data_IF_030033052770
#
_entry.id   IF_030033052770
#
_cell.length_a   1.000
_cell.length_b   1.000
_cell.length_c   1.000
_cell.angle_alpha   90.00
_cell.angle_beta   90.00
_cell.angle_gamma   90.00
#
_symmetry.space_group_name_H-M   'P 1'
#
loop_
_entity.id
_entity.type
_entity.pdbx_description
1 polymer ?
#
# COMPACT_ATOMS: atom_id res chain seq x y z
N UNK A 1 23.88 -7.00 21.37
CA UNK A 1 22.51 -6.70 20.80
C UNK A 1 21.71 -6.77 19.32
N UNK A 2 20.90 -7.22 19.25
CA UNK A 2 20.18 -8.26 18.46
C UNK A 2 19.67 -7.04 17.40
N UNK A 3 20.84 -6.63 16.90
CA UNK A 3 19.90 -5.76 15.49
C UNK A 3 19.01 -6.15 14.24
N UNK A 4 17.34 -6.25 14.53
CA UNK A 4 16.71 -6.68 13.51
C UNK A 4 16.44 -5.60 12.80
N UNK A 5 16.77 -5.63 11.53
CA UNK A 5 16.13 -4.51 10.53
C UNK A 5 16.65 -4.94 9.04
N UNK A 6 15.32 -5.21 8.11
CA UNK A 6 15.57 -5.83 7.47
C UNK A 6 14.16 -4.53 6.03
N UNK A 7 14.66 -3.92 5.61
CA UNK A 7 13.93 -2.99 4.55
C UNK A 7 13.65 -3.73 3.19
N UNK A 8 12.32 -3.88 3.04
CA UNK A 8 12.03 -4.40 1.61
C UNK A 8 11.49 -3.83 0.72
N UNK A 9 11.47 -3.79 -0.98
CA UNK A 9 11.53 -2.75 -1.78
C UNK A 9 10.08 -2.15 -2.71
N UNK A 10 9.88 -1.37 -2.75
CA UNK A 10 9.06 -0.52 -3.60
C UNK A 10 8.21 -1.47 -4.81
N UNK A 11 6.96 -1.72 -4.78
CA UNK A 11 6.32 -2.30 -6.28
C UNK A 11 6.00 -0.74 -6.95
N UNK A 12 6.13 -1.06 -8.03
CA UNK A 12 5.65 0.25 -9.19
C UNK A 12 4.59 -0.56 -9.73
N UNK A 13 2.77 0.43 -9.23
CA UNK A 13 1.97 0.14 -10.16
C UNK A 13 1.07 -0.77 -10.78
N UNK A 14 -0.38 -1.07 -10.16
CA UNK A 14 -1.50 -1.39 -10.69
C UNK A 14 -1.63 -0.02 -10.44
N UNK A 15 -2.09 0.82 -12.01
CA UNK A 15 -2.61 1.47 -11.69
C UNK A 15 -4.01 0.92 -13.30
N UNK A 16 -4.89 0.08 -12.40
CA UNK A 16 -6.06 -0.10 -13.04
C UNK A 16 -7.18 0.65 -12.38
N UNK A 17 -7.18 1.96 -13.84
CA UNK A 17 -8.49 2.76 -13.97
C UNK A 17 -8.91 1.80 -15.65
N UNK A 18 -10.25 1.08 -15.06
CA UNK A 18 -11.03 0.39 -15.63
C UNK A 18 -12.12 1.33 -15.54
N UNK A 19 -12.13 2.93 -16.83
CA UNK A 19 -13.52 2.95 -17.04
C UNK A 19 -14.27 3.08 -18.37
N UNK A 20 -14.65 1.75 -18.68
CA UNK A 20 -15.41 1.39 -19.91
C UNK A 20 -16.72 3.11 -19.72
N UNK A 21 -16.64 3.76 -20.50
CA UNK A 21 -17.90 4.29 -20.73
C UNK A 21 -18.08 4.05 -22.24
N UNK A 22 -19.37 2.87 -22.51
CA UNK A 22 -19.73 2.98 -23.78
C UNK A 22 -20.70 4.12 -23.49
N UNK A 23 -20.85 4.94 -25.27
CA UNK A 23 -21.35 6.17 -25.31
C UNK A 23 -21.48 5.79 -26.93
N UNK A 24 -22.65 5.27 -27.42
CA UNK A 24 -22.95 5.45 -28.70
C UNK A 24 -23.84 6.82 -29.27
N UNK A 25 -23.51 7.72 -29.27
CA UNK A 25 -24.40 8.93 -29.55
C UNK A 25 -24.01 9.30 -31.65
N UNK A 26 -24.77 9.50 -32.13
CA UNK A 26 -25.70 9.89 -34.05
C UNK A 26 -24.84 11.39 -33.66
N UNK A 27 -24.12 11.77 -34.91
CA UNK A 27 -23.90 12.68 -34.92
C UNK A 27 -24.50 14.24 -34.12
N UNK A 28 -24.40 15.11 -33.67
CA UNK A 28 -24.32 16.15 -33.48
C UNK A 28 -23.47 17.64 -32.84
N UNK A 29 -23.07 18.21 -33.44
CA UNK A 29 -21.30 19.36 -33.38
C UNK A 29 -21.97 20.43 -32.48
N UNK A 30 -21.79 19.72 -30.66
CA UNK A 30 -21.52 21.37 -30.05
C UNK A 30 -20.26 21.34 -29.93
N UNK A 31 -20.01 22.57 -29.61
CA UNK A 31 -18.63 23.17 -29.59
C UNK A 31 -18.25 22.55 -28.42
N UNK A 32 -17.19 22.11 -28.65
CA UNK A 32 -16.25 21.79 -27.62
C UNK A 32 -15.87 22.27 -26.32
N UNK A 33 -16.34 22.94 -25.47
CA UNK A 33 -16.25 23.73 -24.22
C UNK A 33 -15.03 23.03 -23.52
N UNK A 34 -14.01 23.53 -23.44
CA UNK A 34 -13.00 23.04 -22.83
C UNK A 34 -13.10 22.81 -21.47
N UNK A 35 -13.64 21.74 -20.90
CA UNK A 35 -13.56 21.24 -19.11
C UNK A 35 -12.70 21.87 -18.81
N UNK A 36 -12.21 22.33 -17.53
CA UNK A 36 -11.37 22.41 -17.00
C UNK A 36 -11.46 21.21 -16.62
N UNK A 37 -9.67 20.81 -16.20
CA UNK A 37 -9.30 19.84 -15.93
C UNK A 37 -9.83 19.97 -14.32
N UNK A 38 -10.73 18.62 -13.91
CA UNK A 38 -11.62 18.34 -12.39
C UNK A 38 -10.51 19.20 -11.42
N UNK A 39 -10.94 20.15 -10.61
CA UNK A 39 -9.82 20.35 -9.39
C UNK A 39 -9.93 18.96 -8.86
N UNK A 40 -8.39 19.07 -8.83
CA UNK A 40 -7.80 17.60 -7.93
C UNK A 40 -8.41 17.60 -6.54
N UNK A 41 -9.49 16.22 -6.22
CA UNK A 41 -10.33 16.55 -5.19
C UNK A 41 -9.48 15.97 -4.25
N UNK A 42 -9.13 16.38 -2.90
CA UNK A 42 -8.74 15.87 -1.95
C UNK A 42 -9.50 15.39 -1.00
N UNK A 43 -8.05 14.04 -0.54
CA UNK A 43 -9.05 12.86 0.15
C UNK A 43 -9.35 13.46 1.45
N UNK A 44 -10.94 12.92 2.18
CA UNK A 44 -11.70 13.99 3.22
C UNK A 44 -10.99 12.97 4.55
N UNK A 45 -10.50 12.26 4.26
CA UNK A 45 -10.25 10.97 5.40
C UNK A 45 -9.18 11.92 6.31
N UNK A 46 -9.47 11.91 7.82
CA UNK A 46 -8.34 12.03 8.62
C UNK A 46 -8.26 11.47 9.01
N UNK A 47 -8.73 9.75 9.36
CA UNK A 47 -8.15 8.69 10.17
C UNK A 47 -9.03 7.76 8.98
N UNK A 48 -8.73 6.30 9.35
CA UNK A 48 -8.85 4.91 8.15
C UNK A 48 -7.84 3.87 8.20
N UNK A 49 -8.59 2.88 8.90
CA UNK A 49 -7.43 1.93 8.90
C UNK A 49 -8.32 0.73 8.56
N UNK A 50 -7.74 -0.82 7.97
CA UNK A 50 -8.02 -2.04 8.13
C UNK A 50 -7.49 -2.85 8.43
N UNK A 51 -7.41 -3.82 9.39
CA UNK A 51 -7.43 -4.77 9.96
C UNK A 51 -7.90 -6.46 9.38
N UNK A 52 -6.84 -7.12 9.34
CA UNK A 52 -7.03 -8.47 9.30
C UNK A 52 -7.44 -9.79 10.18
N UNK A 53 -8.44 -10.34 10.88
CA UNK A 53 -8.53 -10.94 11.86
C UNK A 53 -8.15 -12.80 11.52
N UNK A 54 -7.73 -13.27 12.34
CA UNK A 54 -7.88 -14.91 12.18
C UNK A 54 -9.01 -15.31 11.73
N UNK A 55 -9.90 -14.95 11.99
CA UNK A 55 -11.27 -16.00 11.17
C UNK A 55 -11.59 -15.66 9.91
N UNK A 56 -10.51 -14.39 8.83
CA UNK A 56 -11.17 -14.43 7.93
C UNK A 56 -11.89 -12.74 7.58
N UNK A 57 -12.37 -12.74 8.75
CA UNK A 57 -12.95 -10.98 8.71
C UNK A 57 -12.37 -9.92 8.59
N UNK A 58 -12.61 -8.70 8.35
CA UNK A 58 -11.97 -7.64 8.48
C UNK A 58 -12.50 -6.59 8.91
N UNK A 59 -12.15 -5.78 10.22
CA UNK A 59 -12.21 -4.61 10.55
C UNK A 59 -11.70 -3.33 9.69
N UNK A 60 -13.03 -2.63 9.20
CA UNK A 60 -12.83 -1.51 8.43
C UNK A 60 -12.91 0.23 9.17
N UNK A 61 -12.29 0.62 10.03
CA UNK A 61 -12.79 2.37 10.38
C UNK A 61 -12.61 3.49 9.95
N UNK A 62 -13.02 4.79 9.59
CA UNK A 62 -12.87 5.53 9.04
C UNK A 62 -12.93 6.94 9.94
N UNK A 63 -12.37 8.13 9.32
CA UNK A 63 -12.86 9.36 9.98
C UNK A 63 -12.90 10.33 8.86
N UNK A 64 -13.89 10.63 8.62
CA UNK A 64 -13.82 11.79 7.60
C UNK A 64 -15.12 13.02 7.89
N UNK A 65 -14.42 14.15 8.02
CA UNK A 65 -14.95 15.14 8.37
C UNK A 65 -16.01 15.80 7.54
N UNK A 66 -17.20 16.40 7.55
CA UNK A 66 -17.43 17.00 6.32
C UNK A 66 -18.03 16.48 4.76
N UNK A 67 -18.11 14.71 4.77
CA UNK A 67 -18.62 13.77 3.93
C UNK A 67 -20.34 13.70 4.49
N UNK A 68 -20.82 13.47 3.59
CA UNK A 68 -22.56 13.04 4.69
C UNK A 68 -22.40 10.98 4.41
N UNK A 69 -21.75 10.68 3.49
CA UNK A 69 -21.53 9.05 3.41
C UNK A 69 -20.20 9.04 2.77
N UNK A 70 -19.72 7.33 3.27
CA UNK A 70 -18.83 6.82 3.05
C UNK A 70 -19.25 5.11 2.36
N UNK A 71 -19.34 4.92 0.94
CA UNK A 71 -19.18 3.55 0.63
C UNK A 71 -18.00 2.91 0.52
N UNK A 72 -18.06 1.84 1.38
CA UNK A 72 -16.75 0.93 1.29
C UNK A 72 -16.85 -0.23 0.16
N UNK A 73 -15.91 -0.52 -0.70
CA UNK A 73 -15.96 -1.54 -1.62
C UNK A 73 -14.85 -2.28 -1.47
N UNK A 74 -15.42 -4.01 -1.61
CA UNK A 74 -14.37 -5.07 -1.66
C UNK A 74 -14.28 -5.78 -2.97
N UNK A 75 -13.00 -5.65 -3.86
CA UNK A 75 -13.17 -6.93 -4.79
C UNK A 75 -14.14 -6.18 -6.22
N UNK A 76 -14.54 -4.95 -5.97
CA UNK A 76 -15.41 -4.31 -7.32
C UNK A 76 -16.90 -4.16 -6.89
N UNK A 77 -17.32 -4.61 -5.20
CA UNK A 77 -18.26 -4.60 -4.79
C UNK A 77 -18.32 -3.64 -3.36
N UNK A 78 -19.73 -3.33 -3.92
CA UNK A 78 -19.83 -2.16 -2.35
C UNK A 78 -20.42 -3.27 -1.44
N UNK A 79 -19.92 -3.59 0.25
CA UNK A 79 -19.71 -4.42 1.16
C UNK A 79 -20.32 -3.69 2.15
N UNK A 80 -20.10 -2.18 2.36
CA UNK A 80 -21.00 -1.26 3.54
C UNK A 80 -21.11 0.43 3.33
N UNK A 81 -22.14 0.76 3.75
CA UNK A 81 -22.11 2.20 3.47
C UNK A 81 -22.79 2.82 4.86
N UNK A 82 -21.94 3.80 5.27
CA UNK A 82 -22.37 4.48 6.27
C UNK A 82 -21.96 6.24 6.86
N UNK A 83 -22.00 6.79 7.67
CA UNK A 83 -21.40 8.06 7.45
C UNK A 83 -19.96 8.26 7.62
N UNK A 84 -20.05 9.61 8.08
CA UNK A 84 -18.72 9.90 8.26
C UNK A 84 -17.22 10.20 8.91
N UNK A 85 -18.19 8.63 9.70
CA UNK A 85 -17.42 8.51 11.05
C UNK A 85 -18.18 6.46 11.23
N UNK A 86 -16.96 5.80 10.94
CA UNK A 86 -17.60 4.31 11.58
C UNK A 86 -16.75 3.49 11.15
N UNK A 87 -16.96 2.39 11.99
CA UNK A 87 -16.45 1.00 12.15
C UNK A 87 -17.08 -0.12 11.58
N UNK A 88 -17.13 -1.01 10.94
CA UNK A 88 -17.75 -2.28 10.48
C UNK A 88 -16.57 -3.63 10.38
N UNK A 89 -17.35 -4.21 10.73
CA UNK A 89 -17.08 -5.47 10.08
C UNK A 89 -17.27 -6.20 8.58
N UNK A 90 -16.12 -6.62 8.15
CA UNK A 90 -16.74 -7.17 6.77
C UNK A 90 -16.64 -8.58 6.59
N UNK A 91 -17.34 -10.02 6.23
CA UNK A 91 -17.02 -11.30 6.18
C UNK A 91 -17.36 -11.70 4.73
N UNK A 92 -16.57 -12.94 4.87
CA UNK A 92 -17.58 -13.98 3.27
C UNK A 92 -16.30 -13.18 2.15
N UNK A 93 -15.72 -12.62 2.20
CA UNK A 93 -14.70 -11.98 1.45
C UNK A 93 -13.72 -13.09 0.80
N UNK A 94 -13.63 -13.29 -0.68
CA UNK A 94 -12.61 -14.26 -0.98
C UNK A 94 -11.46 -14.50 -0.27
N UNK A 95 -10.29 -15.47 -0.03
CA UNK A 95 -9.73 -15.70 -0.10
C UNK A 95 -8.71 -15.23 -1.35
N UNK A 96 -7.85 -14.33 -0.96
CA UNK A 96 -7.19 -13.79 -1.80
C UNK A 96 -5.54 -13.00 -0.65
N UNK A 97 -4.10 -13.48 -1.68
CA UNK A 97 -3.28 -12.78 -0.94
C UNK A 97 -3.41 -11.79 0.10
N UNK A 98 -3.94 -10.78 -0.69
CA UNK A 98 -3.68 -9.30 -0.38
C UNK A 98 -5.45 -8.69 -0.37
N UNK A 99 -6.36 -8.33 0.51
CA UNK A 99 -7.24 -8.17 0.68
C UNK A 99 -7.65 -6.46 0.81
N UNK A 100 -8.12 -5.66 -0.41
CA UNK A 100 -8.18 -4.33 -0.92
C UNK A 100 -9.45 -3.68 -0.50
N UNK A 101 -9.56 -2.44 0.19
CA UNK A 101 -11.03 -1.81 0.31
C UNK A 101 -10.72 -0.59 -0.08
N UNK A 102 -11.55 -0.24 -1.01
CA UNK A 102 -12.19 1.39 -1.62
C UNK A 102 -13.31 2.00 -0.71
N UNK A 103 -12.34 3.24 0.01
CA UNK A 103 -13.29 3.70 0.87
C UNK A 103 -14.17 5.33 -0.45
N UNK A 104 -14.99 5.15 -0.62
CA UNK A 104 -15.95 6.25 -1.78
C UNK A 104 -16.57 7.43 -0.74
N UNK A 105 -16.22 8.48 -0.49
CA UNK A 105 -17.04 9.00 0.23
C UNK A 105 -17.79 9.64 -1.01
N UNK A 106 -18.84 10.40 -0.53
CA UNK A 106 -19.63 11.06 -1.34
C UNK A 106 -19.02 12.30 -2.03
N UNK A 107 -18.40 13.08 -1.41
CA UNK A 107 -17.44 13.99 -1.61
C UNK A 107 -16.10 13.89 -1.16
N UNK A 108 -15.26 14.33 -2.50
CA UNK A 108 -13.57 14.24 -2.20
C UNK A 108 -13.15 13.42 -3.11
N UNK A 109 -11.82 12.82 -2.80
CA UNK A 109 -11.43 11.19 -3.59
C UNK A 109 -11.70 10.40 -2.70
N UNK A 110 -11.73 9.38 -3.66
CA UNK A 110 -11.32 7.91 -2.72
C UNK A 110 -10.11 7.44 -1.58
N UNK A 111 -10.69 6.67 -0.76
CA UNK A 111 -9.40 6.14 0.08
C UNK A 111 -8.95 4.73 -0.71
N UNK A 112 -7.76 4.03 -1.05
CA UNK A 112 -7.55 2.68 -1.03
C UNK A 112 -6.88 1.79 -0.41
N UNK A 113 -7.37 0.90 0.90
CA UNK A 113 -6.16 0.87 1.60
C UNK A 113 -6.50 -0.90 2.01
N UNK A 114 -5.60 -1.17 2.94
CA UNK A 114 -5.35 -3.27 2.90
C UNK A 114 -4.86 -3.05 4.37
N UNK A 115 -5.10 -4.11 5.18
CA UNK A 115 -4.15 -4.52 6.15
C UNK A 115 -2.48 -4.70 5.58
N UNK A 116 -2.27 -3.92 6.91
CA UNK A 116 -0.92 -3.45 6.56
C UNK A 116 0.27 -4.02 6.70
N UNK A 117 -0.37 -5.54 7.34
CA UNK A 117 0.26 -6.69 8.18
C UNK A 117 0.27 -7.39 6.37
N UNK A 118 0.94 -7.95 6.22
CA UNK A 118 1.13 -9.21 5.47
C UNK A 118 0.45 -10.70 5.74
N UNK A 119 0.72 -10.73 7.25
CA UNK A 119 0.10 -12.05 7.68
C UNK A 119 1.10 -13.34 6.86
N UNK A 120 2.07 -12.94 7.23
CA UNK A 120 3.25 -14.16 6.84
C UNK A 120 3.69 -15.14 8.03
N UNK A 121 3.65 -16.36 7.75
CA UNK A 121 3.92 -17.02 8.90
C UNK A 121 5.63 -16.86 9.47
N UNK A 122 6.15 -17.30 8.23
CA UNK A 122 7.92 -16.98 9.00
C UNK A 122 8.45 -15.35 8.95
N UNK A 123 7.29 -14.59 8.95
CA UNK A 123 7.90 -12.97 9.09
C UNK A 123 6.56 -12.33 9.39
N UNK A 124 5.96 -12.26 10.92
CA UNK A 124 4.85 -12.04 11.40
C UNK A 124 4.99 -10.09 11.07
N UNK A 125 5.99 -9.76 11.00
CA UNK A 125 6.23 -8.44 11.36
C UNK A 125 6.50 -7.71 9.60
N UNK A 126 6.43 -9.00 9.06
CA UNK A 126 6.77 -7.65 7.74
C UNK A 126 4.84 -7.29 7.35
N UNK A 127 5.59 -5.38 7.01
CA UNK A 127 4.17 -4.93 7.37
C UNK A 127 4.29 -3.75 5.98
N UNK A 128 3.07 -3.27 5.37
CA UNK A 128 3.35 -2.21 4.47
C UNK A 128 3.35 -0.90 5.12
N UNK A 129 4.60 -0.13 4.91
CA UNK A 129 4.62 1.41 5.52
C UNK A 129 3.48 2.64 4.61
N UNK A 130 2.47 2.02 3.92
CA UNK A 130 1.57 3.00 3.26
C UNK A 130 0.50 2.73 4.68
N UNK A 131 -0.47 3.57 4.04
CA UNK A 131 -2.02 3.67 4.88
C UNK A 131 -1.76 4.33 5.72
N UNK A 132 -0.70 5.85 6.27
CA UNK A 132 -0.55 6.48 7.05
C UNK A 132 -0.98 7.79 6.40
N UNK A 133 -1.76 8.82 7.12
CA UNK A 133 -1.62 10.03 6.67
C UNK A 133 -0.54 10.97 7.02
N UNK A 134 -0.19 11.79 6.11
CA UNK A 134 1.12 12.90 6.58
C UNK A 134 0.55 14.13 7.12
N UNK A 135 1.24 14.93 7.42
CA UNK A 135 1.05 16.11 8.11
C UNK A 135 0.30 17.55 7.38
N UNK A 136 0.69 17.09 6.22
CA UNK A 136 0.08 18.01 4.93
C UNK A 136 -1.23 17.15 4.07
N UNK A 137 -2.13 16.40 4.96
CA UNK A 137 -2.90 16.18 4.56
C UNK A 137 -2.94 14.91 3.43
N UNK A 138 -1.93 14.31 2.68
CA UNK A 138 -1.83 13.79 1.51
C UNK A 138 -1.91 11.94 2.37
N UNK A 139 -1.93 11.08 1.84
CA UNK A 139 -1.77 9.72 2.29
C UNK A 139 -0.44 9.01 1.77
N UNK A 140 0.46 8.16 2.96
CA UNK A 140 1.68 7.21 2.04
C UNK A 140 1.01 6.10 1.44
N UNK A 141 0.73 5.78 -0.14
CA UNK A 141 0.46 5.05 -1.08
C UNK A 141 0.77 3.44 -0.48
N UNK A 142 -0.10 2.63 -0.24
CA UNK A 142 -0.15 0.98 0.21
C UNK A 142 0.67 0.87 -1.23
N UNK A 143 1.12 -0.66 -1.01
CA UNK A 143 1.73 -1.58 -1.75
C UNK A 143 2.97 -1.19 -2.24
N UNK A 144 3.32 0.13 -2.17
CA UNK A 144 4.80 0.52 -2.03
C UNK A 144 6.08 0.10 -1.59
N UNK A 145 6.11 0.01 -0.42
CA UNK A 145 7.05 -0.25 0.69
C UNK A 145 6.87 -0.88 1.77
N UNK A 146 7.59 -2.22 1.85
CA UNK A 146 7.43 -2.88 2.94
C UNK A 146 8.52 -2.64 4.07
N UNK A 147 8.42 -2.86 5.30
CA UNK A 147 9.48 -3.32 6.21
C UNK A 147 9.36 -4.41 6.87
N UNK A 148 10.59 -5.20 7.24
CA UNK A 148 10.31 -6.38 8.36
C UNK A 148 11.78 -6.55 8.96
N UNK A 149 11.58 -7.61 9.41
CA UNK A 149 12.73 -7.70 10.97
C UNK A 149 13.77 -8.49 9.68
N UNK A 150 13.54 -9.71 10.13
CA UNK A 150 14.95 -10.48 8.75
C UNK A 150 13.39 -11.21 8.70
N UNK A 151 14.18 -12.26 7.14
CA UNK A 151 13.17 -12.96 6.47
C UNK A 151 14.01 -14.51 6.32
N UNK A 152 14.91 -14.82 7.44
CA UNK A 152 15.34 -16.01 7.35
C UNK A 152 14.20 -17.18 7.08
N UNK A 153 13.16 -16.86 8.04
CA UNK A 153 12.19 -17.83 8.53
C UNK A 153 11.08 -17.99 7.70
N UNK A 154 11.10 -17.04 6.00
CA UNK A 154 10.03 -16.97 5.67
C UNK A 154 9.55 -18.61 4.94
N UNK A 155 8.21 -18.86 4.42
CA UNK A 155 7.96 -20.15 4.06
C UNK A 155 8.17 -20.54 2.38
N UNK A 156 7.81 -21.32 2.23
CA UNK A 156 7.67 -21.53 0.46
C UNK A 156 6.37 -20.73 0.08
N UNK A 157 5.49 -21.14 0.58
CA UNK A 157 4.46 -20.24 0.95
C UNK A 157 4.35 -18.68 1.42
N UNK A 158 5.10 -18.31 1.83
CA UNK A 158 5.43 -16.42 2.32
C UNK A 158 6.38 -16.20 0.82
N UNK A 159 7.00 -16.88 0.28
CA UNK A 159 8.12 -16.54 -0.48
C UNK A 159 6.86 -16.39 -2.16
N UNK A 160 6.10 -17.38 -2.32
CA UNK A 160 5.27 -17.60 -3.62
C UNK A 160 4.33 -16.61 -3.14
N UNK A 161 3.93 -16.05 -2.24
CA UNK A 161 3.17 -15.04 -1.98
C UNK A 161 3.66 -13.56 -1.90
N UNK A 162 4.84 -13.42 -1.41
CA UNK A 162 5.40 -11.98 -1.74
C UNK A 162 6.19 -12.13 -3.33
N UNK A 163 6.00 -13.18 -4.08
CA UNK A 163 6.26 -12.89 -5.62
C UNK A 163 5.16 -12.99 -6.39
N UNK A 164 3.80 -12.86 -5.79
CA UNK A 164 2.39 -12.86 -6.19
C UNK A 164 2.12 -11.67 -6.35
N UNK A 165 2.48 -10.59 -5.06
CA UNK A 165 2.75 -9.61 -4.22
C UNK A 165 3.40 -8.62 -5.53
N UNK A 166 3.95 -9.11 -5.98
CA UNK A 166 5.13 -8.50 -6.94
C UNK A 166 6.60 -7.99 -6.56
N UNK A 167 7.30 -8.32 -5.08
CA UNK A 167 8.07 -7.85 -4.51
C UNK A 167 9.05 -7.98 -5.43
N UNK A 168 9.80 -7.12 -6.00
CA UNK A 168 11.16 -6.84 -6.91
C UNK A 168 12.48 -7.05 -6.25
N UNK A 169 12.71 -6.06 -5.11
CA UNK A 169 13.98 -6.03 -4.31
C UNK A 169 13.97 -6.50 -3.38
N UNK A 170 14.95 -6.72 -2.79
CA UNK A 170 15.02 -6.60 -0.69
C UNK A 170 16.89 -5.91 -0.43
N UNK A 171 16.47 -5.05 0.77
CA UNK A 171 17.46 -4.39 0.93
C UNK A 171 17.42 -4.86 2.09
N UNK A 172 18.81 -5.50 2.72
CA UNK A 172 19.04 -6.05 3.60
C UNK A 172 20.12 -5.34 4.18
N UNK A 173 19.49 -4.39 5.36
CA UNK A 173 20.36 -3.44 6.07
C UNK A 173 21.01 -4.06 7.21
N UNK A 174 21.28 -5.66 7.46
CA UNK A 174 21.85 -6.00 8.61
C UNK A 174 22.90 -6.14 8.40
N UNK A 175 23.94 -6.03 9.28
CA UNK A 175 25.57 -6.48 9.06
C UNK A 175 26.02 -7.67 9.12
N UNK A 176 27.05 -7.79 8.29
CA UNK A 176 27.29 -9.14 7.78
C UNK A 176 27.21 -10.57 9.01
N UNK A 177 27.38 -10.45 10.01
CA UNK A 177 27.69 -11.14 11.44
C UNK A 177 25.95 -11.96 11.16
N UNK A 178 25.00 -10.91 11.29
CA UNK A 178 23.72 -11.31 10.90
C UNK A 178 23.28 -11.85 10.09
N UNK A 179 23.57 -11.91 8.73
CA UNK A 179 23.54 -12.32 7.49
C UNK A 179 23.97 -14.10 7.19
N UNK A 180 25.18 -13.85 7.87
CA UNK A 180 25.63 -15.54 7.58
C UNK A 180 25.13 -16.04 8.84
N UNK A 181 24.63 -15.70 9.91
CA UNK A 181 24.05 -16.63 11.07
C UNK A 181 22.71 -16.86 10.83
N UNK A 182 21.83 -15.80 10.25
CA UNK A 182 20.50 -16.28 9.46
C UNK A 182 20.09 -16.05 8.53
N UNK A 183 20.60 -16.30 7.05
CA UNK A 183 20.41 -16.09 5.68
C UNK A 183 18.95 -15.95 5.39
N UNK A 184 18.83 -14.44 4.97
CA UNK A 184 17.78 -14.05 4.49
C UNK A 184 17.31 -15.02 3.48
N UNK A 185 15.90 -15.18 3.04
CA UNK A 185 15.23 -16.30 2.02
C UNK A 185 14.77 -14.86 0.82
N UNK A 186 14.93 -15.46 -0.25
CA UNK A 186 14.41 -13.95 -0.66
C UNK A 186 13.62 -14.42 -1.92
N UNK A 187 12.26 -13.68 -2.35
CA UNK A 187 10.97 -14.19 -3.55
C UNK A 187 12.18 -14.72 -4.70
N UNK A 188 11.34 -15.68 -5.77
CA UNK A 188 11.49 -15.74 -6.80
C UNK A 188 11.81 -14.95 -8.11
N UNK A 189 13.22 -14.20 -8.71
CA UNK A 189 13.29 -13.10 -9.71
C UNK A 189 13.47 -11.40 -8.46
N UNK A 190 13.25 -11.80 -7.37
CA UNK A 190 13.53 -9.90 -6.67
C UNK A 190 14.96 -10.15 -6.57
N UNK A 191 15.52 -9.02 -6.79
CA UNK A 191 16.88 -8.63 -6.54
C UNK A 191 17.11 -8.39 -4.71
N UNK A 192 18.43 -9.04 -4.94
CA UNK A 192 18.56 -9.00 -3.42
C UNK A 192 20.03 -7.98 -3.39
N UNK A 193 20.18 -6.81 -2.22
CA UNK A 193 20.77 -6.11 -2.35
C UNK A 193 21.30 -5.70 -0.68
N UNK A 194 22.24 -5.45 -0.82
CA UNK A 194 23.47 -5.60 0.41
C UNK A 194 23.08 -3.91 1.02
N UNK A 195 22.47 -3.39 2.36
CA UNK A 195 23.09 -1.84 2.28
C UNK A 195 22.84 -2.05 4.00
N UNK A 196 24.02 -2.09 4.06
CA UNK A 196 24.53 -2.38 5.67
C UNK A 196 24.45 -0.80 6.52
N UNK A 197 23.67 -1.03 7.34
CA UNK A 197 23.01 0.48 8.17
C UNK A 197 24.36 0.88 8.70
N UNK A 198 25.60 0.14 9.08
CA UNK A 198 26.88 0.10 9.49
C UNK A 198 27.95 0.39 8.57
N UNK A 199 27.66 0.26 7.50
CA UNK A 199 28.63 0.62 6.34
C UNK A 199 28.83 2.25 6.23
N UNK A 200 29.99 2.74 6.18
CA UNK A 200 30.44 4.17 5.27
C UNK A 200 29.06 4.02 3.98
N UNK A 201 28.76 3.14 3.41
CA UNK A 201 27.42 3.63 2.40
C UNK A 201 26.16 3.99 2.74
N UNK A 202 26.00 3.84 4.48
CA UNK A 202 24.60 4.89 5.34
C UNK A 202 25.15 5.72 5.63
N UNK A 203 26.44 5.86 6.36
CA UNK A 203 26.47 7.33 6.37
C UNK A 203 26.82 8.39 5.64
N UNK A 204 26.77 7.91 4.31
CA UNK A 204 26.81 9.20 3.12
C UNK A 204 25.09 9.19 2.55
N UNK A 205 24.64 8.46 3.42
CA UNK A 205 22.54 8.14 3.48
C UNK A 205 22.68 7.16 2.09
N UNK A 206 21.81 6.79 1.92
CA UNK A 206 21.56 5.57 0.50
C UNK A 206 22.19 6.52 -0.51
N UNK A 207 22.97 7.73 -0.79
CA UNK A 207 23.34 8.20 -2.20
C UNK A 207 22.31 8.38 -2.73
N UNK A 208 20.82 8.79 -2.17
CA UNK A 208 19.98 9.59 -2.34
C UNK A 208 19.72 10.66 -3.31
N UNK A 209 19.97 11.03 -4.37
CA UNK A 209 19.98 12.42 -4.79
C UNK A 209 18.81 13.16 -4.35
N UNK A 210 18.82 14.60 -4.07
CA UNK A 210 17.43 15.12 -3.96
C UNK A 210 16.38 15.36 -4.95
N UNK A 211 16.63 14.87 -6.47
CA UNK A 211 15.67 14.10 -7.37
C UNK A 211 15.05 12.43 -6.71
N UNK A 212 15.78 12.35 -6.56
CA UNK A 212 15.32 10.65 -5.91
C UNK A 212 14.62 10.67 -4.82
N UNK A 213 14.51 11.39 -3.59
CA UNK A 213 13.97 11.75 -2.61
C UNK A 213 12.74 12.86 -3.18
N UNK A 214 12.56 13.09 -4.18
CA UNK A 214 11.45 13.89 -4.59
C UNK A 214 10.62 13.03 -5.62
N UNK A 215 11.44 11.86 -6.06
CA UNK A 215 10.28 11.07 -7.01
C UNK A 215 9.94 9.79 -5.60
N UNK A 216 10.74 9.68 -4.96
CA UNK A 216 10.02 9.11 -3.57
C UNK A 216 9.32 9.71 -2.95
N UNK A 217 9.06 10.93 -2.61
CA UNK A 217 8.23 11.50 -2.30
C UNK A 217 6.53 11.43 -3.11
N UNK A 218 6.44 11.54 -4.53
CA UNK A 218 5.65 11.42 -5.26
C UNK A 218 5.06 10.27 -5.41
N UNK A 219 6.22 9.19 -5.47
CA UNK A 219 5.97 7.72 -6.21
C UNK A 219 5.02 7.35 -4.18
N UNK A 220 5.33 7.93 -3.41
CA UNK A 220 4.68 7.59 -2.11
C UNK A 220 3.48 8.05 -1.28
N UNK A 221 3.40 9.32 -1.97
CA UNK A 221 2.15 9.97 -1.97
C UNK A 221 0.92 9.84 -2.70
N UNK A 222 -0.44 9.75 -2.11
CA UNK A 222 -1.23 10.10 -2.98
C UNK A 222 -2.04 11.54 -2.41
N UNK A 223 -2.55 12.21 -3.48
CA UNK A 223 -2.89 13.56 -3.40
C UNK A 223 -4.05 13.79 -4.46
#
# INVERSE_FOLDING_TARGET
>A
MNCHSTAAVLTARHIAESFVAAVSAVGATVPLATAAPPAVRRIPFTDATVTQHKDGSFTVSWKAPGVGSVTVCASGRAVAHDGSEATITVRGLPAVDRQWFRLVPDQGAPLTLADRSLCLEGAADLRDVGGYRTADGRWVRMGVLYRANDLHALTDADLAKLQRLGIRTDFDLRMPSARTKAPGRVPAGARYVVADAFDSCLRDGLSLSGQDLQRLREALLTG
#
